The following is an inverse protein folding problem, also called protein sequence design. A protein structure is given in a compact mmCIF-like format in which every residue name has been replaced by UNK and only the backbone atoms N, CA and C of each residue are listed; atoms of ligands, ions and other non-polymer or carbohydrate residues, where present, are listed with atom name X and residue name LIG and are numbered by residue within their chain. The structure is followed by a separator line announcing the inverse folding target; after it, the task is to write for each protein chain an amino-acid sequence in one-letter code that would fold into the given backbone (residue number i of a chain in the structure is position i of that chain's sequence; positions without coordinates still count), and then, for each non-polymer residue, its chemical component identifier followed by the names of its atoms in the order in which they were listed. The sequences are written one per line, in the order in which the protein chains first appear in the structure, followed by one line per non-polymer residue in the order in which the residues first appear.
data_IF_334710177518
#
_entry.id   IF_334710177518
#
_cell.length_a   1.000
_cell.length_b   1.000
_cell.length_c   1.000
_cell.angle_alpha   90.00
_cell.angle_beta   90.00
_cell.angle_gamma   90.00
#
_symmetry.space_group_name_H-M   'P 1'
#
loop_
_entity.id
_entity.type
_entity.pdbx_description
1 polymer ?
#
# COMPACT_ATOMS: atom_id res chain seq x y z
N UNK A 1 15.73 17.65 -17.43
CA UNK A 1 15.41 17.53 -16.41
C UNK A 1 15.69 15.86 -15.48
N UNK A 2 16.65 16.35 -14.56
CA UNK A 2 16.93 14.87 -13.85
C UNK A 2 16.12 14.53 -13.17
N UNK A 3 15.16 12.98 -13.54
CA UNK A 3 14.30 12.55 -12.86
C UNK A 3 14.95 12.07 -11.43
N UNK A 4 14.15 13.11 -10.26
CA UNK A 4 14.71 13.02 -8.98
C UNK A 4 14.09 11.29 -8.32
N UNK A 5 15.21 10.57 -7.91
CA UNK A 5 15.42 9.35 -7.51
C UNK A 5 14.42 9.83 -6.53
N UNK A 6 13.20 9.02 -6.62
CA UNK A 6 12.43 8.62 -5.57
C UNK A 6 12.80 8.20 -4.18
N UNK A 7 14.18 8.64 -3.65
CA UNK A 7 14.33 8.23 -2.51
C UNK A 7 12.74 8.10 -1.76
N UNK A 8 12.45 6.68 -0.95
CA UNK A 8 11.07 6.94 -0.37
C UNK A 8 11.19 8.04 0.58
N UNK A 9 10.12 9.12 0.24
CA UNK A 9 10.50 10.24 1.40
C UNK A 9 10.09 9.60 2.84
N UNK A 10 10.76 10.61 3.53
CA UNK A 10 10.39 9.85 5.22
C UNK A 10 8.78 10.09 5.71
N UNK A 11 8.33 11.00 4.85
CA UNK A 11 6.47 11.07 4.85
C UNK A 11 5.71 10.11 4.35
N UNK A 12 6.22 9.38 3.01
CA UNK A 12 5.79 8.30 2.40
C UNK A 12 6.08 6.85 3.31
N UNK A 13 7.31 6.76 3.55
CA UNK A 13 7.59 5.75 4.48
C UNK A 13 7.01 5.49 5.94
N UNK A 14 6.77 7.26 6.71
CA UNK A 14 5.72 7.14 7.57
C UNK A 14 4.07 6.75 7.42
N UNK A 15 3.60 6.88 6.07
CA UNK A 15 2.53 6.63 5.17
C UNK A 15 2.18 5.67 5.26
N UNK A 16 3.20 4.93 4.76
CA UNK A 16 3.23 2.99 4.04
C UNK A 16 3.01 2.36 5.54
N UNK A 17 4.02 2.81 6.69
CA UNK A 17 3.94 2.10 7.81
C UNK A 17 2.70 2.30 8.32
N UNK A 18 1.96 3.33 8.62
CA UNK A 18 0.73 3.47 8.92
C UNK A 18 -0.43 2.76 8.41
N UNK A 19 -0.64 2.85 7.22
CA UNK A 19 -1.43 1.72 6.42
C UNK A 19 -0.45 0.20 6.63
N UNK A 20 0.43 -0.13 6.79
CA UNK A 20 0.46 -1.34 7.21
C UNK A 20 0.24 -1.56 8.57
N UNK A 21 0.37 -0.86 9.66
CA UNK A 21 -0.06 -0.98 10.71
C UNK A 21 -1.46 -1.41 11.36
N UNK A 22 -2.02 -0.57 10.42
CA UNK A 22 -3.79 -0.56 10.30
C UNK A 22 -4.77 -1.89 9.46
N UNK A 23 -3.67 -2.15 8.54
CA UNK A 23 -4.04 -3.58 8.11
C UNK A 23 -4.12 -4.62 8.73
N UNK A 24 -3.04 -4.89 9.32
CA UNK A 24 -2.41 -5.53 10.55
C UNK A 24 -3.25 -5.73 11.38
N UNK A 25 -3.97 -4.78 11.80
CA UNK A 25 -4.78 -4.82 12.70
C UNK A 25 -6.15 -4.64 12.09
N UNK A 26 -6.80 -4.62 11.11
CA UNK A 26 -7.64 -4.60 10.44
C UNK A 26 -7.89 -6.24 9.78
N UNK A 27 -7.21 -6.90 9.83
CA UNK A 27 -7.24 -8.52 9.60
C UNK A 27 -6.57 -9.66 9.77
N UNK A 28 -5.79 -8.74 10.63
CA UNK A 28 -4.94 -10.00 11.57
C UNK A 28 -4.62 -11.25 10.99
N UNK A 29 -4.80 -12.04 11.38
CA UNK A 29 -4.33 -13.51 10.77
C UNK A 29 -4.30 -13.80 9.27
N UNK A 30 -5.75 -13.24 9.25
CA UNK A 30 -6.15 -13.46 7.60
C UNK A 30 -5.32 -12.58 6.48
N UNK A 31 -4.59 -11.32 6.74
CA UNK A 31 -3.11 -10.87 6.42
C UNK A 31 -2.24 -11.83 5.98
N UNK A 32 -2.24 -12.05 4.73
CA UNK A 32 -0.58 -12.44 4.29
C UNK A 32 0.00 -11.62 4.10
N UNK A 33 -0.15 -10.40 3.57
CA UNK A 33 0.96 -9.69 2.57
C UNK A 33 0.30 -8.28 2.43
N UNK A 34 1.25 -7.14 2.32
CA UNK A 34 0.78 -5.83 1.70
C UNK A 34 1.75 -5.53 0.98
N UNK A 35 1.61 -5.29 -0.32
CA UNK A 35 2.13 -4.94 -1.63
C UNK A 35 2.73 -3.49 -1.90
N UNK A 36 3.05 -2.77 -1.83
CA UNK A 36 3.56 -1.76 -2.48
C UNK A 36 3.55 -1.55 -4.24
N UNK A 37 2.25 -1.26 -4.83
CA UNK A 37 2.23 -1.26 -6.36
C UNK A 37 2.29 -0.16 -7.26
N UNK A 38 2.46 -0.69 -8.72
CA UNK A 38 2.08 0.95 -9.23
C UNK A 38 3.13 2.20 -8.93
N UNK A 39 3.18 3.49 -9.70
CA UNK A 39 4.18 3.97 -9.59
C UNK A 39 5.27 4.45 -8.34
N UNK A 40 4.88 4.75 -7.46
CA UNK A 40 5.70 4.15 -6.28
C UNK A 40 6.62 3.01 -5.82
N UNK A 41 5.98 2.18 -6.30
CA UNK A 41 7.17 0.60 -6.22
C UNK A 41 8.20 0.74 -7.69
N UNK A 42 7.68 1.22 -8.78
CA UNK A 42 8.49 1.48 -9.79
C UNK A 42 9.25 2.79 -10.10
N UNK A 43 8.88 3.80 -8.97
CA UNK A 43 9.90 4.87 -8.69
C UNK A 43 10.18 5.66 -10.20
N UNK A 44 8.68 5.58 -10.38
CA UNK A 44 7.90 6.69 -11.51
C UNK A 44 6.67 7.49 -10.93
N UNK A 45 6.60 7.73 -10.05
CA UNK A 45 5.87 8.47 -8.91
C UNK A 45 5.95 10.12 -9.63
N UNK A 46 4.94 10.91 -9.82
CA UNK A 46 5.47 12.27 -9.86
C UNK A 46 4.72 12.73 -8.46
N UNK A 47 5.22 14.34 -8.22
CA UNK A 47 4.50 14.63 -7.17
C UNK A 47 2.49 14.39 -6.40
N UNK A 48 1.72 14.50 -7.89
CA UNK A 48 0.06 14.07 -7.16
C UNK A 48 0.01 12.33 -7.78
N UNK A 49 0.94 11.51 -7.85
CA UNK A 49 0.83 10.31 -7.74
C UNK A 49 0.41 9.87 -6.72
N UNK A 50 -0.66 8.99 -6.70
CA UNK A 50 -1.26 8.15 -5.99
C UNK A 50 -0.78 7.14 -5.43
N UNK A 51 -0.88 6.20 -4.37
CA UNK A 51 -0.60 5.31 -3.69
C UNK A 51 -1.77 3.81 -3.75
N UNK A 52 -0.51 3.16 -4.57
CA UNK A 52 -1.44 1.00 -4.95
C UNK A 52 -1.05 0.63 -4.20
N UNK A 53 -1.78 -0.14 -3.42
CA UNK A 53 -1.66 -1.13 -2.12
C UNK A 53 -2.17 -2.40 -3.18
N UNK A 54 -1.92 -3.99 -2.77
CA UNK A 54 -1.99 -4.53 -3.32
C UNK A 54 -2.17 -5.48 -1.41
N UNK A 55 -3.56 -6.18 -1.50
CA UNK A 55 -3.88 -6.34 0.05
C UNK A 55 -3.86 -8.16 -0.11
N UNK A 56 -3.14 -9.29 0.41
CA UNK A 56 -3.46 -10.69 0.06
C UNK A 56 -3.82 -10.91 1.38
N UNK A 57 -4.92 -11.96 1.19
CA UNK A 57 -5.73 -12.73 2.45
C UNK A 57 -5.39 -13.67 1.99
N UNK A 58 -5.55 -14.70 3.51
CA UNK A 58 -5.45 -16.59 3.55
C UNK A 58 -6.42 -17.06 3.21
N UNK A 59 -7.71 -16.62 3.06
CA UNK A 59 -8.88 -17.27 3.15
C UNK A 59 -9.97 -16.52 2.07
N UNK A 60 -11.04 -16.90 1.47
CA UNK A 60 -11.51 -16.50 0.84
C UNK A 60 -12.67 -15.75 1.16
N UNK A 61 -12.94 -14.10 0.85
CA UNK A 61 -13.87 -13.27 0.84
C UNK A 61 -15.07 -12.48 0.48
N UNK A 62 -15.69 -12.43 0.97
CA UNK A 62 -16.90 -11.43 0.28
C UNK A 62 -16.09 -10.35 -0.26
N UNK A 63 -15.67 -10.26 -1.47
CA UNK A 63 -15.15 -9.10 -2.43
C UNK A 63 -16.63 -7.15 -2.17
N UNK A 64 -17.75 -7.78 -2.14
CA UNK A 64 -19.31 -6.66 -2.32
C UNK A 64 -19.09 -6.17 -0.84
N UNK A 65 -18.66 -7.31 0.43
CA UNK A 65 -18.93 -6.82 1.59
C UNK A 65 -17.17 -6.04 2.18
N UNK A 66 -16.17 -6.42 1.86
CA UNK A 66 -14.85 -5.98 1.53
C UNK A 66 -14.54 -4.56 1.32
N UNK A 67 -15.61 -4.26 -0.20
CA UNK A 67 -15.43 -2.60 -0.15
C UNK A 67 -16.03 -1.63 0.34
N UNK A 68 -16.78 -2.05 1.59
CA UNK A 68 -17.90 -1.33 2.44
C UNK A 68 -17.36 -0.88 3.37
N UNK A 69 -16.27 -1.49 4.25
CA UNK A 69 -15.45 -1.52 5.28
C UNK A 69 -14.25 -0.23 5.04
#
# INVERSE_FOLDING_TARGET
MIKSQALLTGQLKKNLNKINSYLKSLYGKELETVILFGSQARQEAEKDSDIDILIVLKTKFNYYEEIKK
#
